data_IF_642319466819
#
_entry.id   IF_642319466819
#
_cell.length_a   1.000
_cell.length_b   1.000
_cell.length_c   1.000
_cell.angle_alpha   90.00
_cell.angle_beta   90.00
_cell.angle_gamma   90.00
#
_symmetry.space_group_name_H-M   'P 1'
#
loop_
_entity.id
_entity.type
_entity.pdbx_description
1 polymer ?
#
# COMPACT_ATOMS: atom_id res chain seq x y z
N UNK A 1 -1.24 12.46 18.91
CA UNK A 1 -2.26 12.30 17.81
C UNK A 1 -3.51 11.41 18.12
N UNK A 2 -4.95 12.19 18.19
CA UNK A 2 -6.20 11.80 18.53
C UNK A 2 -5.86 10.57 17.38
N UNK A 3 -6.81 9.11 17.54
CA UNK A 3 -6.93 8.11 17.29
C UNK A 3 -8.09 7.45 18.03
N UNK A 4 -9.14 7.21 16.88
CA UNK A 4 -10.20 6.79 16.87
C UNK A 4 -10.19 5.21 16.36
N UNK A 5 -10.79 4.34 16.79
CA UNK A 5 -10.38 3.05 16.61
C UNK A 5 -12.16 2.72 15.94
N UNK A 6 -12.59 1.81 15.05
CA UNK A 6 -13.71 1.85 14.46
C UNK A 6 -13.19 0.43 13.90
N UNK A 7 -14.49 -0.41 13.90
CA UNK A 7 -15.09 -1.73 13.57
C UNK A 7 -15.05 -1.86 12.23
N UNK A 8 -14.42 -2.75 11.02
CA UNK A 8 -14.98 -2.45 9.78
C UNK A 8 -16.82 -2.62 9.83
N UNK A 9 -17.19 -3.65 10.68
CA UNK A 9 -18.53 -4.41 10.69
C UNK A 9 -19.40 -2.95 11.24
N UNK A 10 -19.14 -2.00 12.41
CA UNK A 10 -19.79 -0.62 12.32
C UNK A 10 -19.99 0.06 11.21
N UNK A 11 -19.14 0.12 10.61
CA UNK A 11 -18.79 0.48 9.58
C UNK A 11 -20.26 0.24 8.56
N UNK A 12 -19.86 -1.11 8.22
CA UNK A 12 -20.84 -1.74 7.27
C UNK A 12 -22.45 -1.62 7.79
N UNK A 13 -22.30 -1.33 9.20
CA UNK A 13 -23.46 -1.36 9.43
C UNK A 13 -24.64 -0.24 9.79
N UNK A 14 -24.09 0.87 9.71
CA UNK A 14 -23.84 1.94 9.83
C UNK A 14 -24.36 2.87 8.15
N UNK A 15 -23.50 2.86 7.05
CA UNK A 15 -23.16 3.29 6.39
C UNK A 15 -24.02 2.62 4.89
N UNK A 16 -23.97 1.14 5.35
CA UNK A 16 -24.54 0.57 3.77
C UNK A 16 -25.85 -0.72 4.50
N UNK A 17 -26.46 -0.28 5.28
CA UNK A 17 -27.22 -1.14 5.85
C UNK A 17 -26.45 -2.82 6.27
N UNK A 18 -25.26 -3.18 6.93
CA UNK A 18 -24.51 -4.51 7.09
C UNK A 18 -24.18 -4.62 5.84
N UNK A 19 -23.84 -4.10 5.02
CA UNK A 19 -23.36 -4.96 3.45
C UNK A 19 -21.70 -4.45 3.53
N UNK A 20 -20.85 -5.27 3.25
CA UNK A 20 -19.37 -5.29 3.20
C UNK A 20 -19.19 -4.74 2.09
N UNK A 21 -19.37 -3.36 1.46
CA UNK A 21 -19.09 -2.53 0.61
C UNK A 21 -18.17 -1.04 0.15
N UNK A 22 -17.43 -1.26 -0.79
CA UNK A 22 -16.58 -0.23 -0.80
C UNK A 22 -17.18 0.97 -0.29
N UNK A 23 -18.25 1.25 -1.07
CA UNK A 23 -19.33 2.88 -0.63
C UNK A 23 -19.85 2.88 0.92
N UNK A 24 -19.91 1.91 1.59
CA UNK A 24 -19.87 1.84 2.94
C UNK A 24 -18.53 2.84 3.84
N UNK A 25 -17.67 2.50 3.53
CA UNK A 25 -16.14 2.68 3.94
C UNK A 25 -16.20 4.42 3.24
N UNK A 26 -16.54 4.65 2.37
CA UNK A 26 -16.53 5.94 1.82
C UNK A 26 -17.32 6.92 2.18
N UNK A 27 -18.63 6.75 2.60
CA UNK A 27 -19.48 7.16 3.15
C UNK A 27 -19.15 7.63 4.62
N UNK A 28 -18.13 6.20 5.48
CA UNK A 28 -17.86 6.72 6.51
C UNK A 28 -17.04 8.06 6.74
N UNK A 29 -15.74 7.94 5.63
CA UNK A 29 -14.46 8.75 5.56
C UNK A 29 -15.83 10.37 5.40
N UNK A 30 -16.33 10.47 4.49
CA UNK A 30 -17.28 11.69 4.26
C UNK A 30 -17.74 12.29 5.44
N UNK A 31 -18.57 11.35 6.31
CA UNK A 31 -18.98 11.41 7.59
C UNK A 31 -18.49 12.11 8.93
N UNK A 32 -17.08 11.56 8.60
CA UNK A 32 -15.71 11.55 9.93
C UNK A 32 -15.55 13.47 9.96
N UNK A 33 -15.71 14.16 8.37
CA UNK A 33 -14.97 15.29 8.22
C UNK A 33 -15.79 16.22 8.68
N UNK A 34 -17.39 16.09 9.98
CA UNK A 34 -17.77 16.50 10.10
C UNK A 34 -17.14 16.58 11.61
N UNK A 35 -16.37 15.69 12.00
CA UNK A 35 -15.97 15.55 13.38
C UNK A 35 -14.85 16.53 13.79
N UNK A 36 -14.90 17.10 15.18
CA UNK A 36 -13.73 18.22 15.48
C UNK A 36 -12.96 17.69 16.75
N UNK A 37 -11.38 17.33 16.02
CA UNK A 37 -11.11 17.98 15.01
C UNK A 37 -11.24 16.35 13.56
N UNK A 38 -11.27 17.06 12.93
CA UNK A 38 -11.53 15.91 11.31
C UNK A 38 -10.26 15.22 11.31
N UNK A 39 -10.18 13.92 10.68
CA UNK A 39 -8.98 13.36 11.00
C UNK A 39 -8.33 13.27 9.38
N UNK A 40 -7.34 13.08 9.69
CA UNK A 40 -6.05 13.49 8.43
C UNK A 40 -5.66 12.33 7.87
N UNK A 41 -6.43 10.82 8.54
CA UNK A 41 -5.22 9.96 8.01
C UNK A 41 -6.21 8.72 8.31
N UNK A 42 -6.70 7.96 7.85
CA UNK A 42 -7.15 6.57 7.35
C UNK A 42 -6.30 5.15 7.61
N UNK A 43 -6.07 4.85 8.11
CA UNK A 43 -5.18 3.17 8.01
C UNK A 43 -6.65 2.23 8.60
N UNK A 44 -6.17 1.42 7.34
CA UNK A 44 -7.02 0.41 7.25
C UNK A 44 -6.42 -0.71 7.78
N UNK A 45 -6.44 -2.09 8.87
CA UNK A 45 -5.71 -2.86 9.04
C UNK A 45 -6.70 -4.14 8.81
N UNK A 46 -6.66 -4.35 7.39
CA UNK A 46 -7.26 -5.99 6.68
C UNK A 46 -6.95 -5.86 5.10
N UNK A 47 -6.42 -7.05 5.06
CA UNK A 47 -6.15 -7.23 3.52
C UNK A 47 -7.64 -6.81 2.29
N UNK A 48 -7.09 -6.76 1.37
CA UNK A 48 -8.20 -5.82 0.58
C UNK A 48 -8.57 -7.49 -0.28
N UNK A 49 -9.72 -7.30 0.04
CA UNK A 49 -11.17 -7.89 -1.53
C UNK A 49 -11.13 -7.60 -2.54
N UNK A 50 -11.72 -8.02 -3.88
CA UNK A 50 -12.21 -7.46 -4.96
C UNK A 50 -13.54 -7.49 -4.82
N UNK A 51 -14.16 -6.16 -5.43
CA UNK A 51 -15.49 -6.16 -5.44
C UNK A 51 -15.36 -7.10 -6.33
N UNK A 52 -16.84 -8.10 -6.20
CA UNK A 52 -17.42 -8.94 -7.24
C UNK A 52 -18.05 -8.24 -8.17
N UNK A 53 -17.69 -8.01 -9.53
CA UNK A 53 -17.80 -7.18 -10.31
C UNK A 53 -19.57 -7.43 -11.09
N UNK A 54 -19.60 -8.16 -10.68
CA UNK A 54 -21.53 -8.05 -11.19
C UNK A 54 -22.60 -7.92 -9.74
N UNK A 55 -22.09 -7.01 -8.83
CA UNK A 55 -22.72 -6.91 -7.86
C UNK A 55 -23.51 -8.41 -6.74
N UNK A 56 -23.01 -9.21 -6.53
CA UNK A 56 -23.03 -10.60 -5.83
C UNK A 56 -22.19 -10.46 -4.42
N UNK A 57 -22.67 -10.47 -3.83
CA UNK A 57 -21.93 -10.39 -2.73
C UNK A 57 -21.53 -11.51 -2.43
N UNK A 58 -20.30 -11.84 -2.30
CA UNK A 58 -20.08 -12.93 -1.88
C UNK A 58 -19.85 -13.32 -0.58
N UNK A 59 -20.91 -14.20 0.08
CA UNK A 59 -20.74 -14.15 1.01
C UNK A 59 -20.41 -14.69 2.31
N UNK A 60 -19.25 -15.00 1.76
CA UNK A 60 -18.06 -15.35 2.44
C UNK A 60 -16.80 -14.58 2.28
N UNK A 61 -17.31 -13.68 2.63
CA UNK A 61 -16.65 -12.04 2.80
C UNK A 61 -15.10 -12.90 3.90
N UNK A 62 -13.97 -12.56 3.80
CA UNK A 62 -12.94 -13.40 5.00
C UNK A 62 -13.23 -12.36 6.26
N UNK A 63 -13.21 -12.47 7.61
CA UNK A 63 -13.38 -11.59 8.70
C UNK A 63 -12.27 -10.53 8.86
N UNK A 64 -11.16 -11.27 8.25
CA UNK A 64 -10.37 -9.59 8.05
C UNK A 64 -9.97 -9.31 6.54
N UNK A 65 -10.72 -8.84 5.65
CA UNK A 65 -11.22 -8.44 4.49
C UNK A 65 -11.48 -7.06 4.48
N UNK A 66 -10.90 -5.88 3.96
CA UNK A 66 -11.55 -4.95 3.98
C UNK A 66 -12.14 -4.78 2.01
N UNK A 67 -12.78 -4.75 1.89
CA UNK A 67 -13.08 -4.68 -0.12
C UNK A 67 -11.89 -2.66 -0.25
N UNK A 68 -11.79 -2.83 -1.58
CA UNK A 68 -11.15 -2.13 -2.34
C UNK A 68 -12.15 -1.50 -3.18
N UNK A 69 -11.84 -0.40 -4.12
CA UNK A 69 -12.90 -0.22 -5.40
C UNK A 69 -12.05 0.01 -6.63
N UNK A 70 -12.65 -0.16 -7.64
CA UNK A 70 -12.06 -0.17 -8.97
C UNK A 70 -11.46 -1.52 -9.35
N UNK A 71 -10.81 -1.60 -10.51
CA UNK A 71 -10.41 -1.96 -11.62
C UNK A 71 -9.05 -0.99 -12.07
N UNK A 72 -7.96 -1.20 -11.83
CA UNK A 72 -7.47 -1.68 -10.69
C UNK A 72 -7.29 -0.95 -9.45
N UNK A 73 -7.45 -1.48 -8.37
CA UNK A 73 -7.88 -0.85 -6.63
C UNK A 73 -7.59 -0.41 -6.16
N UNK A 74 -8.10 0.66 -6.21
CA UNK A 74 -7.28 1.57 -5.02
C UNK A 74 -7.85 2.19 -3.90
N UNK A 75 -7.54 2.00 -2.72
CA UNK A 75 -8.18 2.36 -1.46
C UNK A 75 -7.68 4.23 -1.47
N UNK A 76 -7.44 4.87 -1.96
CA UNK A 76 -7.91 6.54 -2.26
C UNK A 76 -8.76 6.87 -2.94
N UNK A 77 -9.52 5.89 -3.27
CA UNK A 77 -11.22 6.28 -4.29
C UNK A 77 -12.25 6.75 -2.93
N UNK A 78 -11.46 6.35 -1.49
CA UNK A 78 -12.81 6.06 -0.50
C UNK A 78 -12.63 8.04 0.16
N UNK A 79 -11.44 8.11 -0.50
CA UNK A 79 -11.20 9.71 0.64
C UNK A 79 -11.51 10.93 -1.02
N UNK A 80 -11.37 10.20 -2.29
CA UNK A 80 -11.75 11.06 -2.90
C UNK A 80 -13.01 11.82 -2.35
N UNK A 81 -13.01 13.38 -2.95
CA UNK A 81 -14.16 14.37 -2.66
C UNK A 81 -15.07 14.52 -3.77
N UNK A 82 -14.80 14.41 -5.32
CA UNK A 82 -15.74 14.57 -5.87
C UNK A 82 -16.01 13.33 -6.69
N UNK A 83 -17.06 13.00 -7.94
CA UNK A 83 -17.17 11.86 -8.34
C UNK A 83 -16.98 11.94 -10.07
N UNK A 84 -16.18 13.42 -10.20
CA UNK A 84 -15.93 13.64 -11.40
C UNK A 84 -14.17 13.17 -11.93
N UNK A 85 -14.37 12.77 -13.45
CA UNK A 85 -12.75 12.17 -13.66
C UNK A 85 -11.90 13.13 -13.18
N UNK A 86 -12.25 14.21 -13.24
CA UNK A 86 -10.65 15.13 -13.37
C UNK A 86 -10.27 15.25 -11.45
N UNK A 87 -11.34 15.00 -10.48
CA UNK A 87 -10.99 15.76 -9.12
C UNK A 87 -10.27 14.31 -8.51
N UNK A 88 -8.87 14.83 -8.22
CA UNK A 88 -8.41 13.68 -7.53
C UNK A 88 -8.18 13.83 -6.12
N UNK A 89 -8.77 15.28 -5.75
CA UNK A 89 -8.49 15.74 -4.42
C UNK A 89 -8.68 14.85 -3.11
N UNK A 90 -8.14 14.85 -2.08
CA UNK A 90 -8.50 13.32 -1.08
C UNK A 90 -8.75 14.25 -0.06
N UNK A 91 -9.58 13.92 0.86
CA UNK A 91 -10.69 14.75 2.03
C UNK A 91 -9.09 14.39 3.49
N UNK A 92 -8.58 13.25 3.51
CA UNK A 92 -7.57 12.68 4.04
C UNK A 92 -6.16 11.90 3.37
N UNK A 93 -5.73 11.33 4.09
CA UNK A 93 -4.43 10.03 3.20
C UNK A 93 -5.17 8.65 3.51
N UNK A 94 -5.29 8.04 2.53
CA UNK A 94 -5.64 6.52 3.14
C UNK A 94 -4.35 5.29 3.14
N UNK A 95 -3.79 4.53 4.14
CA UNK A 95 -3.24 3.74 4.04
C UNK A 95 -3.76 2.44 4.56
N UNK A 96 -3.13 1.45 3.87
CA UNK A 96 -3.43 -0.26 3.60
C UNK A 96 -2.26 -0.82 4.80
N UNK A 97 -2.90 -1.82 5.74
CA UNK A 97 -1.61 -2.48 6.49
C UNK A 97 -2.38 -4.07 6.04
N UNK A 98 -2.47 -4.62 4.91
CA UNK A 98 -2.24 -6.03 4.35
C UNK A 98 -2.87 -6.87 5.46
N UNK A 99 -2.94 -6.98 6.31
CA UNK A 99 -3.02 -8.35 7.45
C UNK A 99 -4.41 -9.29 7.55
N UNK A 100 -4.09 -10.25 7.91
CA UNK A 100 -4.66 -11.60 7.82
C UNK A 100 -5.43 -12.27 9.22
N UNK A 101 -4.09 -11.21 10.58
CA UNK A 101 -4.55 -12.10 11.68
C UNK A 101 -4.18 -10.97 12.41
N UNK A 102 -4.26 -11.08 14.00
CA UNK A 102 -3.87 -10.38 14.73
C UNK A 102 -2.23 -10.34 14.90
N UNK A 103 -1.49 -11.80 15.00
CA UNK A 103 -0.31 -11.63 14.77
C UNK A 103 0.89 -11.31 14.10
N UNK A 104 0.09 -11.06 12.49
CA UNK A 104 0.83 -10.32 11.64
C UNK A 104 0.37 -8.96 11.80
N UNK A 105 -0.96 -8.38 12.49
CA UNK A 105 -0.71 -6.73 12.68
C UNK A 105 0.20 -6.28 14.02
N UNK A 106 0.66 -7.51 14.89
CA UNK A 106 1.19 -7.17 15.78
C UNK A 106 2.64 -7.38 15.44
N UNK A 107 3.39 -8.07 14.75
CA UNK A 107 4.39 -7.78 13.90
C UNK A 107 4.51 -6.90 12.91
N UNK A 108 3.73 -6.38 12.10
CA UNK A 108 4.05 -4.79 11.64
C UNK A 108 4.19 -3.52 11.87
N UNK A 109 3.33 -3.99 13.44
CA UNK A 109 3.47 -2.50 14.07
C UNK A 109 4.84 -2.78 15.05
N UNK A 110 5.29 -3.95 15.37
CA UNK A 110 6.85 -4.17 16.10
C UNK A 110 7.70 -3.64 14.76
N UNK A 111 7.78 -4.12 13.70
CA UNK A 111 8.42 -3.73 12.72
C UNK A 111 8.66 -1.93 12.58
N UNK A 112 7.52 -1.30 12.40
CA UNK A 112 7.39 0.09 12.30
C UNK A 112 8.28 0.51 13.64
N UNK A 113 7.93 0.29 14.76
CA UNK A 113 8.46 0.94 16.00
C UNK A 113 9.88 0.24 15.82
N UNK A 114 10.43 -0.22 15.85
CA UNK A 114 11.77 -0.89 15.55
C UNK A 114 12.52 0.07 14.11
N UNK A 115 12.17 0.10 13.17
CA UNK A 115 12.30 1.03 12.26
C UNK A 115 12.19 2.42 13.42
N UNK A 116 11.36 3.02 13.32
CA UNK A 116 11.39 4.74 13.79
C UNK A 116 12.22 5.07 14.98
N UNK A 117 12.64 3.67 15.93
CA UNK A 117 13.37 3.92 17.00
C UNK A 117 14.98 3.72 16.62
N UNK A 118 15.25 3.01 15.30
CA UNK A 118 16.97 2.62 15.33
C UNK A 118 17.72 3.92 15.13
N UNK A 119 18.65 3.78 15.58
CA UNK A 119 19.66 4.59 14.96
C UNK A 119 19.49 4.89 13.51
N UNK A 120 20.11 6.24 12.75
CA UNK A 120 20.04 6.20 11.38
C UNK A 120 20.80 5.53 10.67
N UNK A 121 21.18 4.52 9.73
CA UNK A 121 21.72 3.86 9.06
C UNK A 121 22.04 4.16 7.93
N UNK A 122 23.70 3.10 7.51
CA UNK A 122 23.85 3.62 5.55
C UNK A 122 22.41 2.93 4.69
N UNK A 123 22.01 1.93 5.50
CA UNK A 123 21.20 1.23 4.91
C UNK A 123 19.78 1.81 4.04
N UNK A 124 19.44 2.89 5.41
CA UNK A 124 17.58 4.10 5.13
C UNK A 124 18.20 5.05 4.12
N UNK A 125 19.38 5.16 3.62
CA UNK A 125 19.58 6.50 2.99
C UNK A 125 19.73 5.20 1.42
N UNK A 126 19.59 4.05 1.13
CA UNK A 126 19.47 3.71 0.23
C UNK A 126 18.00 3.09 -0.75
N UNK A 127 18.17 3.50 -1.88
CA UNK A 127 16.73 3.66 -2.80
C UNK A 127 16.95 2.45 -3.73
N UNK A 128 15.94 1.44 -3.63
CA UNK A 128 15.74 0.12 -4.40
C UNK A 128 14.78 0.50 -5.30
N UNK A 129 15.29 0.77 -6.55
CA UNK A 129 14.76 0.60 -8.22
C UNK A 129 13.98 -0.50 -8.80
N UNK A 130 12.84 -0.93 -8.86
CA UNK A 130 12.89 -2.26 -8.99
C UNK A 130 11.88 -1.68 -10.75
N UNK A 131 12.36 -2.52 -11.47
CA UNK A 131 12.18 -2.47 -13.06
C UNK A 131 11.84 -3.78 -13.83
N UNK A 132 10.36 -3.90 -14.14
CA UNK A 132 10.10 -5.47 -14.35
C UNK A 132 9.27 -5.19 -15.81
N UNK A 133 8.85 -6.27 -16.28
CA UNK A 133 8.12 -6.45 -17.48
C UNK A 133 7.50 -7.91 -18.04
N UNK A 134 6.60 -7.78 -18.65
CA UNK A 134 6.49 -9.19 -19.40
C UNK A 134 6.54 -9.44 -20.55
N UNK A 135 7.36 -8.67 -21.47
CA UNK A 135 8.18 -8.84 -22.80
C UNK A 135 9.32 -7.69 -22.98
N UNK A 136 10.16 -7.94 -24.10
CA UNK A 136 11.30 -7.02 -23.87
C UNK A 136 11.34 -5.66 -24.13
N UNK A 137 9.93 -5.31 -25.12
CA UNK A 137 9.50 -3.58 -25.22
C UNK A 137 9.01 -3.25 -23.96
N UNK A 138 8.29 -3.58 -22.80
CA UNK A 138 7.91 -3.28 -21.83
C UNK A 138 8.78 -3.27 -20.57
N UNK A 139 9.72 -4.41 -20.52
CA UNK A 139 11.04 -4.24 -20.04
C UNK A 139 12.19 -2.94 -20.29
N UNK A 140 12.54 -2.72 -21.63
CA UNK A 140 12.97 -1.27 -21.75
C UNK A 140 12.42 -0.37 -21.38
N UNK A 141 11.77 -0.23 -21.70
CA UNK A 141 10.61 0.85 -21.19
C UNK A 141 10.34 1.31 -19.71
N UNK A 142 10.30 0.19 -18.96
CA UNK A 142 10.38 0.35 -17.81
C UNK A 142 11.70 0.46 -17.18
N UNK A 143 12.73 -0.09 -17.82
CA UNK A 143 13.96 -0.15 -17.13
C UNK A 143 14.32 1.86 -17.22
N UNK A 144 14.24 1.79 -18.91
CA UNK A 144 14.57 3.51 -19.15
C UNK A 144 13.50 4.30 -17.72
N UNK A 145 12.77 4.25 -17.47
CA UNK A 145 11.86 5.04 -16.45
C UNK A 145 12.27 5.23 -14.97
N UNK A 146 12.78 3.65 -15.17
CA UNK A 146 13.91 3.63 -13.76
C UNK A 146 15.03 3.94 -13.65
N UNK A 147 16.14 4.22 -14.54
CA UNK A 147 17.13 4.67 -14.43
C UNK A 147 16.76 6.13 -14.27
N UNK A 148 15.99 6.66 -15.26
CA UNK A 148 15.85 8.22 -15.12
C UNK A 148 15.35 8.75 -13.87
N UNK A 149 14.75 7.72 -12.81
CA UNK A 149 14.17 8.59 -11.68
C UNK A 149 15.27 8.34 -10.73
N UNK A 150 16.31 7.29 -11.11
CA UNK A 150 17.48 6.85 -9.92
C UNK A 150 18.47 8.43 -10.29
N UNK A 151 18.75 9.17 -11.33
CA UNK A 151 19.48 9.81 -11.56
C UNK A 151 18.98 10.92 -10.84
N UNK A 152 17.08 11.38 -11.00
CA UNK A 152 16.73 12.58 -10.02
C UNK A 152 16.96 12.32 -9.31
N UNK A 153 16.50 11.37 -8.01
CA UNK A 153 17.19 11.15 -6.91
C UNK A 153 18.38 11.22 -6.30
N UNK A 154 19.35 10.60 -6.86
CA UNK A 154 20.49 10.97 -6.72
C UNK A 154 21.12 12.34 -6.96
N UNK A 155 20.68 13.15 -8.08
CA UNK A 155 21.13 14.82 -7.67
C UNK A 155 20.04 15.62 -6.95
N UNK A 156 18.71 15.39 -6.33
CA UNK A 156 17.92 15.78 -5.23
C UNK A 156 19.02 15.22 -3.90
N UNK A 157 19.48 14.36 -3.63
CA UNK A 157 19.77 13.42 -2.36
C UNK A 157 21.51 14.23 -2.26
N UNK A 158 22.32 14.56 -3.26
CA UNK A 158 23.29 14.67 -3.16
C UNK A 158 23.58 15.84 -2.96
N UNK A 159 22.77 16.57 -3.03
CA UNK A 159 22.80 18.64 -3.00
C UNK A 159 21.91 18.44 -1.38
N UNK A 160 21.40 17.51 -0.80
CA UNK A 160 20.86 18.04 0.80
C UNK A 160 22.06 17.39 1.88
N UNK A 161 23.23 16.11 1.10
CA UNK A 161 23.87 15.82 2.26
C UNK A 161 25.35 15.89 1.76
N UNK A 162 25.17 16.10 0.45
CA UNK A 162 26.77 16.20 -0.12
C UNK A 162 27.81 14.45 -0.54
N UNK A 163 26.76 13.40 -0.29
CA UNK A 163 27.02 12.34 -0.83
C UNK A 163 26.27 12.11 -1.24
N UNK A 164 26.89 11.39 -2.48
CA UNK A 164 25.79 10.56 -3.63
C UNK A 164 25.38 9.43 -2.93
N UNK A 165 23.98 8.92 -3.36
CA UNK A 165 23.17 8.24 -3.14
C UNK A 165 23.43 6.93 -3.89
N UNK A 166 23.90 5.68 -3.60
CA UNK A 166 24.30 4.68 -5.10
C UNK A 166 23.14 4.29 -4.93
N UNK A 167 23.30 4.59 -6.32
CA UNK A 167 21.98 3.84 -7.22
C UNK A 167 22.52 2.67 -7.88
N UNK A 168 22.13 1.45 -7.90
CA UNK A 168 22.35 0.49 -8.75
C UNK A 168 21.87 0.40 -10.03
N UNK A 169 22.66 0.74 -10.95
CA UNK A 169 22.04 0.71 -12.63
C UNK A 169 22.92 -0.18 -12.96
N UNK A 170 22.24 -1.11 -13.93
CA UNK A 170 23.14 -2.06 -15.17
C UNK A 170 22.97 -3.40 -14.68
N UNK A 171 23.95 -4.31 -14.78
CA UNK A 171 24.21 -5.51 -14.89
C UNK A 171 23.84 -6.10 -13.26
N UNK A 172 24.16 -5.08 -12.26
CA UNK A 172 23.94 -5.71 -10.97
C UNK A 172 22.23 -5.80 -10.61
N UNK A 173 21.80 -4.53 -11.03
CA UNK A 173 20.41 -4.73 -10.49
C UNK A 173 20.02 -6.15 -11.27
N UNK A 174 20.03 -6.53 -12.58
CA UNK A 174 19.46 -7.86 -12.96
C UNK A 174 19.98 -8.74 -11.98
N UNK A 175 21.26 -9.37 -11.49
CA UNK A 175 21.95 -9.70 -10.46
C UNK A 175 20.95 -10.00 -8.92
N UNK A 176 20.71 -8.85 -8.92
CA UNK A 176 19.88 -8.34 -7.37
C UNK A 176 18.15 -8.84 -7.86
N UNK A 177 18.09 -8.77 -8.58
CA UNK A 177 16.55 -8.90 -9.42
C UNK A 177 16.08 -10.68 -9.32
N UNK A 178 17.18 -11.44 -10.05
CA UNK A 178 17.59 -12.86 -9.81
C UNK A 178 17.72 -13.18 -7.95
N UNK A 179 18.45 -13.05 -7.58
CA UNK A 179 18.60 -13.06 -5.58
C UNK A 179 17.09 -12.93 -5.36
N UNK A 180 16.24 -11.86 -5.25
CA UNK A 180 15.47 -11.46 -4.84
C UNK A 180 14.31 -12.38 -5.12
N UNK A 181 14.01 -12.44 -6.64
CA UNK A 181 13.00 -13.38 -6.66
C UNK A 181 13.28 -14.58 -6.59
N UNK A 182 14.46 -15.40 -6.92
CA UNK A 182 14.95 -16.85 -6.16
C UNK A 182 14.85 -16.52 -4.54
N UNK A 183 14.88 -15.50 -3.82
CA UNK A 183 14.57 -16.12 -2.31
C UNK A 183 12.76 -16.10 -2.14
N UNK A 184 12.52 -14.88 -2.81
CA UNK A 184 10.38 -14.71 -2.99
C UNK A 184 10.17 -15.89 -3.65
N UNK A 185 10.65 -16.92 -4.53
CA UNK A 185 10.16 -17.97 -4.47
C UNK A 185 10.29 -19.53 -3.80
N UNK A 186 11.22 -19.08 -2.83
CA UNK A 186 11.92 -19.83 -1.84
C UNK A 186 11.05 -19.50 -0.47
N UNK A 187 10.91 -18.63 -0.49
CA UNK A 187 9.86 -18.33 1.15
C UNK A 187 8.26 -18.57 0.87
N UNK A 188 7.93 -18.47 -0.55
CA UNK A 188 7.00 -19.32 -1.30
C UNK A 188 6.51 -20.28 -0.87
N UNK A 189 7.76 -21.47 -1.68
CA UNK A 189 7.83 -22.54 -1.34
C UNK A 189 7.49 -23.03 0.02
N UNK A 190 8.47 -22.52 0.78
CA UNK A 190 8.32 -22.97 2.29
C UNK A 190 7.02 -22.46 2.66
N UNK A 191 6.02 -21.54 2.48
CA UNK A 191 4.86 -20.82 2.92
C UNK A 191 4.07 -22.25 2.36
N UNK A 192 4.48 -22.97 1.45
CA UNK A 192 3.03 -23.64 0.81
C UNK A 192 3.33 -25.29 1.56
N UNK A 193 4.66 -25.63 2.01
CA UNK A 193 4.99 -26.76 2.64
C UNK A 193 4.73 -26.97 4.15
N UNK A 194 4.06 -25.95 4.99
CA UNK A 194 3.54 -26.10 5.88
C UNK A 194 1.75 -26.66 5.96
N UNK A 195 1.58 -27.48 5.94
CA UNK A 195 0.60 -28.21 6.21
C UNK A 195 0.66 -29.44 7.46
#
# INVERSE_FOLDING_TARGET
YNVAVVTVQNVFDEFDYGRPTPIAIRRFVRATQAWSPAPRFLSIFADAQYPIRDGSVDTAFPPWSVPSFGYAPSDGWFAMQSNGPDDWSELLAVGRIPVRSVAQGELFVEKLINYETAPLAQWQKRMLLLAGGTNEGEQDQLQFYSNRWGEIAADTVANIDGDPVPVHTGADTLQYYKKVNDALDASFQDSLAVD
#
